data_IF_927325344031
#
_entry.id   IF_927325344031
#
_cell.length_a   1.000
_cell.length_b   1.000
_cell.length_c   1.000
_cell.angle_alpha   90.00
_cell.angle_beta   90.00
_cell.angle_gamma   90.00
#
_symmetry.space_group_name_H-M   'P 1'
#
loop_
_entity.id
_entity.type
_entity.pdbx_description
1 polymer ?
#
# COMPACT_ATOMS: atom_id res chain seq x y z
N UNK A 1 0.10 25.77 -14.10
CA UNK A 1 0.10 25.22 -15.35
C UNK A 1 -0.07 24.29 -15.35
N UNK A 2 -1.03 24.14 -16.74
CA UNK A 2 -1.99 23.03 -17.21
C UNK A 2 -0.55 22.34 -17.40
N UNK A 3 0.21 21.39 -16.39
CA UNK A 3 0.64 20.07 -17.20
C UNK A 3 -0.03 19.19 -18.12
N UNK A 4 0.86 19.60 -19.95
CA UNK A 4 0.42 18.30 -20.83
C UNK A 4 -0.19 17.37 -20.22
N UNK A 5 -1.16 16.78 -20.58
CA UNK A 5 -1.86 15.71 -19.97
C UNK A 5 -0.68 14.24 -20.85
N UNK A 6 -0.38 14.82 -22.21
CA UNK A 6 0.21 14.09 -23.14
C UNK A 6 1.97 13.42 -22.61
N UNK A 7 2.53 14.36 -21.62
CA UNK A 7 3.62 13.86 -20.53
C UNK A 7 3.46 12.99 -19.63
N UNK A 8 2.07 12.64 -19.25
CA UNK A 8 1.86 11.72 -17.68
C UNK A 8 2.74 11.14 -17.73
N UNK A 9 3.00 10.31 -18.37
CA UNK A 9 3.68 9.05 -18.40
C UNK A 9 5.34 9.23 -18.36
N UNK A 10 6.21 10.17 -18.81
CA UNK A 10 7.58 10.63 -18.34
C UNK A 10 7.53 11.24 -17.29
N UNK A 11 6.66 12.39 -17.12
CA UNK A 11 6.89 12.93 -15.41
C UNK A 11 6.95 11.83 -14.50
N UNK A 12 5.89 10.46 -14.55
CA UNK A 12 5.68 9.85 -13.16
C UNK A 12 7.29 8.95 -13.48
N UNK A 13 7.99 8.65 -14.55
CA UNK A 13 9.17 8.10 -14.27
C UNK A 13 10.41 8.39 -14.13
N UNK A 14 10.25 10.08 -14.64
CA UNK A 14 10.98 10.51 -13.92
C UNK A 14 10.91 11.20 -12.04
N UNK A 15 9.82 11.09 -11.95
CA UNK A 15 9.72 11.41 -10.44
C UNK A 15 9.36 10.00 -10.01
N UNK A 16 9.15 9.09 -10.51
CA UNK A 16 10.06 7.51 -9.89
C UNK A 16 11.73 7.14 -9.63
N UNK A 17 12.02 8.05 -10.89
CA UNK A 17 13.84 7.69 -10.95
C UNK A 17 14.36 8.45 -9.76
N UNK A 18 13.83 9.78 -9.85
CA UNK A 18 14.41 10.61 -8.53
C UNK A 18 13.96 10.50 -6.88
N UNK A 19 13.27 9.62 -7.09
CA UNK A 19 12.36 9.00 -5.80
C UNK A 19 13.54 7.65 -5.33
N UNK A 20 13.65 6.78 -6.18
CA UNK A 20 14.53 5.60 -6.16
C UNK A 20 16.04 6.50 -5.77
N UNK A 21 16.40 7.43 -6.52
CA UNK A 21 17.86 7.57 -6.62
C UNK A 21 18.19 8.71 -5.39
N UNK A 22 16.96 8.47 -4.26
CA UNK A 22 17.50 9.44 -2.86
C UNK A 22 17.71 8.50 -2.33
N UNK A 23 18.13 7.32 -1.37
CA UNK A 23 18.89 6.54 -1.33
C UNK A 23 19.16 5.16 -1.85
N UNK A 24 19.41 4.28 -0.81
CA UNK A 24 20.01 2.85 -1.07
C UNK A 24 18.50 2.20 -1.03
N UNK A 25 18.02 2.87 0.35
CA UNK A 25 16.69 2.06 0.38
C UNK A 25 15.41 2.09 -0.09
N UNK A 26 15.59 3.59 -0.93
CA UNK A 26 14.50 3.96 -1.63
C UNK A 26 14.82 3.50 -3.03
N UNK A 27 16.07 3.01 -2.90
CA UNK A 27 16.22 2.18 -4.89
C UNK A 27 15.53 0.96 -4.82
N UNK A 28 16.29 0.05 -3.88
CA UNK A 28 15.89 -1.36 -3.29
C UNK A 28 14.30 -1.48 -2.97
N UNK A 29 13.63 -0.80 -2.31
CA UNK A 29 11.86 -0.65 -2.42
C UNK A 29 11.54 -0.40 -3.85
N UNK A 30 11.98 0.15 -4.31
CA UNK A 30 11.35 0.66 -5.82
C UNK A 30 12.11 0.01 -7.18
N UNK A 31 12.57 -0.78 -6.72
CA UNK A 31 12.68 -2.15 -8.01
C UNK A 31 12.82 -3.94 -7.32
N UNK A 32 11.73 -4.06 -7.24
CA UNK A 32 11.33 -5.75 -7.27
C UNK A 32 12.00 -6.33 -8.08
N UNK A 33 11.37 -6.24 -9.44
CA UNK A 33 12.48 -6.96 -10.35
C UNK A 33 13.46 -7.30 -10.32
N UNK A 34 14.74 -6.60 -10.24
CA UNK A 34 15.91 -6.34 -9.85
C UNK A 34 16.82 -7.46 -8.40
N UNK A 35 15.57 -7.60 -7.84
CA UNK A 35 15.57 -8.09 -6.23
C UNK A 35 15.42 -9.33 -6.61
N UNK A 36 14.37 -10.08 -7.35
CA UNK A 36 14.19 -11.25 -8.00
C UNK A 36 15.61 -11.98 -9.02
N UNK A 37 15.32 -10.94 -9.66
CA UNK A 37 17.02 -11.08 -10.47
C UNK A 37 18.75 -11.56 -9.55
N UNK A 38 18.79 -10.58 -8.92
CA UNK A 38 19.95 -10.53 -7.88
C UNK A 38 19.60 -11.85 -7.04
N UNK A 39 18.48 -12.13 -6.71
CA UNK A 39 18.55 -13.35 -5.26
C UNK A 39 18.46 -14.92 -6.39
N UNK A 40 17.80 -14.68 -7.54
CA UNK A 40 18.18 -16.00 -8.45
C UNK A 40 19.55 -16.35 -9.27
N UNK A 41 20.32 -15.00 -9.19
CA UNK A 41 21.78 -14.89 -9.26
C UNK A 41 23.03 -15.18 -8.48
N UNK A 42 22.07 -15.16 -7.35
CA UNK A 42 23.13 -14.76 -5.87
C UNK A 42 23.54 -16.31 -6.08
N UNK A 43 24.69 -16.52 -5.53
CA UNK A 43 25.72 -18.25 -4.75
C UNK A 43 24.40 -18.76 -4.06
N UNK A 44 23.98 -18.19 -2.81
CA UNK A 44 22.81 -18.49 -1.42
C UNK A 44 21.77 -18.83 -2.53
N UNK A 45 21.44 -18.67 -4.00
CA UNK A 45 20.33 -19.14 -4.17
C UNK A 45 19.96 -20.81 -3.89
N UNK A 46 20.88 -21.05 -4.52
CA UNK A 46 20.81 -22.77 -3.89
C UNK A 46 21.01 -23.02 -3.02
N UNK A 47 21.35 -22.45 -1.85
CA UNK A 47 21.18 -22.46 -0.25
C UNK A 47 19.84 -22.67 0.34
N UNK A 48 18.90 -22.28 -0.19
CA UNK A 48 17.63 -21.30 0.02
C UNK A 48 17.19 -22.87 1.03
N UNK A 49 16.27 -22.73 1.64
CA UNK A 49 15.25 -23.82 2.20
C UNK A 49 14.03 -24.01 1.25
N UNK A 50 14.24 -24.98 0.87
CA UNK A 50 12.92 -25.36 0.12
C UNK A 50 11.79 -25.02 0.94
N UNK A 51 10.66 -24.29 1.18
CA UNK A 51 8.92 -24.25 1.32
C UNK A 51 8.23 -24.50 0.72
N UNK A 52 7.34 -24.75 1.40
CA UNK A 52 5.59 -25.07 0.36
C UNK A 52 5.76 -24.00 -0.39
N UNK A 53 4.74 -24.18 -1.44
CA UNK A 53 4.36 -23.32 -2.25
C UNK A 53 2.80 -22.39 -1.54
N UNK A 54 3.07 -21.30 -1.16
CA UNK A 54 1.84 -20.65 -0.25
C UNK A 54 2.01 -19.12 -0.91
N UNK A 55 0.69 -18.34 -0.79
CA UNK A 55 0.56 -17.20 -1.07
C UNK A 55 1.58 -16.06 -0.17
N UNK A 56 2.40 -15.54 -0.85
CA UNK A 56 3.60 -14.78 -0.17
C UNK A 56 3.21 -13.21 -1.16
N UNK A 57 3.66 -12.41 -0.23
CA UNK A 57 3.90 -11.04 -0.44
C UNK A 57 3.99 -10.46 -1.81
N UNK A 58 5.29 -11.16 -2.07
CA UNK A 58 6.13 -10.63 -3.51
C UNK A 58 7.11 -9.70 -3.16
N UNK A 59 6.40 -8.55 -2.53
CA UNK A 59 7.09 -7.20 -2.30
C UNK A 59 7.00 -6.99 -0.70
N UNK A 60 7.79 -7.72 -0.10
CA UNK A 60 7.42 -7.81 1.44
C UNK A 60 8.49 -6.84 1.85
N UNK A 61 8.49 -5.69 2.17
CA UNK A 61 9.69 -4.59 2.56
C UNK A 61 8.67 -3.73 3.63
N UNK A 62 9.91 -3.07 4.31
CA UNK A 62 9.83 -2.62 5.78
C UNK A 62 8.10 -1.36 5.44
N UNK A 63 7.93 -0.42 4.22
CA UNK A 63 7.42 0.57 4.08
C UNK A 63 5.76 -0.45 3.65
N UNK A 64 5.75 -1.71 3.41
CA UNK A 64 4.50 -2.57 3.48
C UNK A 64 3.93 -2.78 5.08
N UNK A 65 5.17 -3.01 6.33
CA UNK A 65 4.38 -2.92 7.41
C UNK A 65 3.76 -1.56 7.76
N UNK A 66 2.27 -1.96 8.66
CA UNK A 66 1.95 -0.92 9.12
C UNK A 66 0.37 -1.23 9.69
N UNK A 67 -0.65 0.05 10.04
CA UNK A 67 -1.69 -0.15 10.30
C UNK A 67 -2.99 -0.66 9.59
N UNK A 68 -3.43 -1.67 9.65
CA UNK A 68 -4.52 -2.47 9.21
C UNK A 68 -6.20 -2.47 10.10
N UNK A 69 -6.79 -2.43 9.79
CA UNK A 69 -7.98 -2.45 10.40
C UNK A 69 -9.07 -3.83 9.85
N UNK A 70 -9.21 -4.64 10.64
CA UNK A 70 -10.01 -5.66 10.68
C UNK A 70 -11.81 -5.45 10.53
N UNK A 71 -12.41 -5.99 9.98
CA UNK A 71 -14.09 -6.00 9.66
C UNK A 71 -14.63 -5.10 11.57
N UNK A 72 -13.99 -5.65 11.95
CA UNK A 72 -14.58 -4.93 13.39
C UNK A 72 -14.30 -3.85 13.81
N UNK A 73 -13.41 -3.09 13.26
CA UNK A 73 -12.13 -1.83 13.28
C UNK A 73 -11.16 -2.29 14.17
N UNK A 74 -10.66 -3.24 14.56
CA UNK A 74 -9.05 -3.27 15.86
C UNK A 74 -8.49 -3.28 14.57
N UNK A 75 -7.55 -2.60 14.95
CA UNK A 75 -6.13 -2.33 14.24
C UNK A 75 -4.84 -2.88 14.84
N UNK A 76 -4.53 -3.27 13.79
CA UNK A 76 -2.81 -4.14 14.01
C UNK A 76 -2.14 -3.73 13.00
N UNK A 77 -0.84 -3.73 13.56
CA UNK A 77 -0.08 -3.61 12.21
C UNK A 77 0.44 -5.32 11.60
N UNK A 78 0.39 -5.08 10.38
CA UNK A 78 0.03 -6.27 9.41
C UNK A 78 0.67 -5.58 7.87
N UNK A 79 1.54 -6.61 7.49
CA UNK A 79 1.93 -6.09 6.00
C UNK A 79 0.90 -6.01 4.99
N UNK A 80 0.65 -5.00 4.62
CA UNK A 80 -0.12 -4.13 3.19
C UNK A 80 0.59 -4.13 2.07
N UNK A 81 -0.19 -3.75 1.10
CA UNK A 81 0.04 -4.08 -0.47
C UNK A 81 0.25 -5.25 -0.92
N UNK A 82 -0.93 -6.08 -1.27
CA UNK A 82 -0.81 -7.19 -1.70
C UNK A 82 -0.65 -7.19 -3.51
N UNK A 83 -0.78 -6.72 -3.99
CA UNK A 83 -0.80 -5.88 -5.04
C UNK A 83 0.59 -7.08 -6.25
N UNK A 84 1.31 -7.27 -5.44
CA UNK A 84 2.54 -8.62 -5.97
C UNK A 84 2.40 -9.78 -5.39
N UNK A 85 1.59 -10.25 -5.20
CA UNK A 85 1.55 -11.53 -4.35
C UNK A 85 1.11 -12.46 -5.58
N UNK A 86 1.92 -13.90 -5.00
CA UNK A 86 2.24 -14.50 -5.79
C UNK A 86 1.97 -15.99 -4.88
N UNK A 87 2.07 -17.18 -5.77
CA UNK A 87 2.44 -18.38 -4.82
C UNK A 87 3.75 -18.53 -5.14
N UNK A 88 4.81 -18.42 -3.62
CA UNK A 88 6.59 -18.63 -3.96
C UNK A 88 6.83 -19.84 -2.51
N UNK A 89 7.67 -19.33 -2.74
CA UNK A 89 8.49 -19.62 -1.45
C UNK A 89 8.76 -18.90 0.06
N UNK A 90 8.03 -18.73 1.17
CA UNK A 90 8.08 -17.98 2.12
C UNK A 90 9.05 -17.36 2.47
N UNK A 91 10.49 -17.77 2.55
CA UNK A 91 11.93 -17.04 2.55
C UNK A 91 12.07 -16.19 1.42
N UNK A 92 11.15 -16.04 0.08
CA UNK A 92 11.86 -15.04 -0.67
C UNK A 92 11.36 -13.47 -0.17
N UNK A 93 9.66 -13.66 1.06
CA UNK A 93 9.41 -12.00 1.74
C UNK A 93 10.57 -11.91 2.81
N UNK A 94 10.96 -13.55 3.72
CA UNK A 94 12.13 -12.91 4.79
C UNK A 94 12.92 -12.33 4.22
N UNK A 95 13.87 -12.89 2.80
CA UNK A 95 14.82 -11.95 2.42
C UNK A 95 14.83 -10.95 1.89
N UNK A 96 13.43 -10.21 1.53
CA UNK A 96 13.10 -9.14 0.61
C UNK A 96 12.41 -8.12 1.89
N UNK A 97 12.38 -8.18 3.09
CA UNK A 97 12.01 -7.80 4.15
C UNK A 97 13.63 -7.14 5.05
N UNK A 98 14.26 -8.76 4.97
CA UNK A 98 15.55 -8.64 5.74
C UNK A 98 16.39 -7.65 5.04
N UNK A 99 16.21 -7.72 3.92
CA UNK A 99 17.32 -6.14 2.95
C UNK A 99 16.68 -4.68 2.73
N UNK A 100 15.33 -5.46 3.26
CA UNK A 100 14.92 -3.58 3.45
C UNK A 100 15.37 -3.39 4.92
N UNK A 101 15.10 -4.10 5.94
CA UNK A 101 15.19 -3.62 7.23
C UNK A 101 16.81 -3.21 7.14
N UNK A 102 18.18 -4.09 6.64
CA UNK A 102 19.45 -3.70 6.39
C UNK A 102 19.65 -2.26 6.04
N UNK A 103 18.95 -2.39 4.51
CA UNK A 103 19.50 -0.77 3.55
C UNK A 103 18.56 0.07 4.47
N UNK A 104 17.59 0.35 5.30
CA UNK A 104 17.28 1.14 6.20
C UNK A 104 18.04 1.59 6.99
N UNK A 105 18.71 0.41 7.84
CA UNK A 105 19.54 0.77 8.66
C UNK A 105 21.23 0.93 8.88
N UNK A 106 21.62 0.90 7.42
CA UNK A 106 22.53 1.59 6.48
C UNK A 106 22.05 2.76 6.58
N UNK A 107 21.19 3.63 5.65
CA UNK A 107 20.95 4.69 5.16
C UNK A 107 20.50 5.48 6.45
N UNK A 108 20.47 5.22 7.92
CA UNK A 108 20.35 5.53 9.14
C UNK A 108 21.46 5.49 9.54
N UNK A 109 22.76 5.44 9.24
CA UNK A 109 24.51 5.05 9.80
C UNK A 109 23.98 4.30 11.32
N UNK A 110 23.31 3.41 11.36
CA UNK A 110 23.12 2.43 12.63
C UNK A 110 23.97 1.62 12.70
N UNK A 111 25.03 1.08 13.58
CA UNK A 111 25.77 0.39 13.79
C UNK A 111 25.56 -1.52 13.11
N UNK A 112 26.53 -2.03 12.44
CA UNK A 112 26.44 -3.44 11.87
C UNK A 112 25.67 -4.08 12.78
N UNK A 113 26.07 -4.41 13.94
CA UNK A 113 25.57 -5.17 15.43
C UNK A 113 24.21 -4.88 15.34
N UNK A 114 23.27 -3.42 15.21
CA UNK A 114 22.37 -3.11 15.48
C UNK A 114 21.00 -3.84 13.92
N UNK A 115 21.87 -3.96 12.78
CA UNK A 115 21.57 -4.26 11.69
C UNK A 115 21.31 -5.98 11.87
N UNK A 116 22.48 -6.35 12.54
CA UNK A 116 22.13 -7.99 12.17
C UNK A 116 21.31 -8.49 13.40
N UNK A 117 20.87 -7.53 14.64
CA UNK A 117 19.67 -7.95 15.51
C UNK A 117 18.50 -7.48 15.24
N UNK A 118 18.41 -6.69 14.39
CA UNK A 118 17.23 -6.44 13.75
C UNK A 118 16.66 -7.92 13.01
N UNK A 119 17.83 -7.81 11.91
CA UNK A 119 17.44 -9.50 11.26
C UNK A 119 16.93 -10.68 12.10
N UNK A 120 17.97 -10.84 12.63
CA UNK A 120 17.93 -11.99 14.04
C UNK A 120 16.11 -11.75 14.57
N UNK A 121 16.78 -11.12 14.83
CA UNK A 121 14.67 -10.76 15.15
C UNK A 121 13.46 -10.76 14.71
N UNK A 122 13.56 -10.42 13.41
CA UNK A 122 12.80 -10.94 12.36
C UNK A 122 12.75 -12.22 12.42
N UNK A 123 13.86 -12.92 12.07
CA UNK A 123 13.49 -14.40 11.99
C UNK A 123 13.15 -14.68 13.05
N UNK A 124 13.48 -14.68 14.33
CA UNK A 124 12.83 -15.55 15.56
C UNK A 124 11.18 -14.67 15.78
N UNK A 125 10.85 -13.88 15.37
CA UNK A 125 9.50 -13.30 15.53
C UNK A 125 9.07 -13.80 14.56
N UNK A 126 9.07 -14.19 13.29
CA UNK A 126 8.92 -15.38 11.97
C UNK A 126 8.42 -16.97 12.81
N UNK A 127 9.58 -17.13 13.51
CA UNK A 127 9.69 -18.73 13.46
C UNK A 127 9.05 -18.76 15.40
N UNK A 128 8.53 -17.98 15.77
CA UNK A 128 8.19 -18.06 17.02
C UNK A 128 6.42 -18.16 16.40
N UNK A 129 5.57 -17.14 15.81
CA UNK A 129 4.74 -17.21 15.01
C UNK A 129 4.09 -18.46 14.61
N UNK A 130 4.93 -18.97 13.98
CA UNK A 130 5.22 -20.14 12.81
C UNK A 130 4.51 -21.30 14.34
N UNK A 131 5.51 -21.39 15.19
CA UNK A 131 5.45 -22.36 16.61
C UNK A 131 4.28 -22.48 17.14
N UNK A 132 3.28 -21.20 17.22
CA UNK A 132 2.32 -21.13 18.61
C UNK A 132 0.81 -21.00 17.69
N UNK A 133 1.17 -20.35 16.46
CA UNK A 133 -0.08 -20.95 16.10
C UNK A 133 -1.03 -19.58 16.04
N UNK A 134 -0.93 -18.73 17.31
CA UNK A 134 -1.78 -17.45 17.78
C UNK A 134 -1.17 -16.36 18.26
N UNK A 135 -1.36 -15.35 17.73
CA UNK A 135 -0.50 -14.02 17.23
C UNK A 135 -0.93 -13.14 18.78
N UNK A 136 -1.62 -13.90 19.80
CA UNK A 136 -1.94 -13.04 20.90
C UNK A 136 -0.71 -13.10 22.09
N UNK A 137 0.21 -14.24 22.19
CA UNK A 137 1.02 -14.21 23.44
C UNK A 137 2.28 -13.22 23.36
N UNK A 138 2.14 -12.70 22.36
CA UNK A 138 3.51 -11.76 22.18
C UNK A 138 3.48 -10.28 22.60
N UNK A 139 4.31 -9.96 23.39
CA UNK A 139 3.74 -8.89 24.37
C UNK A 139 4.10 -7.66 23.03
N UNK A 140 3.52 -6.42 22.65
CA UNK A 140 3.54 -5.85 21.62
C UNK A 140 4.32 -4.59 22.44
N UNK A 141 5.17 -4.23 21.37
CA UNK A 141 6.29 -2.83 21.34
C UNK A 141 5.72 -1.80 21.68
N UNK A 142 6.01 -0.63 22.43
CA UNK A 142 5.30 0.59 22.64
C UNK A 142 5.52 1.49 21.33
N UNK A 143 6.11 1.12 20.57
CA UNK A 143 6.86 1.83 19.14
C UNK A 143 5.63 0.97 18.33
N UNK A 144 4.76 0.16 18.24
CA UNK A 144 3.70 -0.38 17.48
C UNK A 144 2.87 0.20 18.30
N UNK A 145 2.59 0.44 19.96
CA UNK A 145 1.52 0.22 20.23
C UNK A 145 1.00 1.97 19.93
N UNK A 146 2.29 2.73 19.72
CA UNK A 146 1.95 4.29 19.38
C UNK A 146 2.27 4.42 18.18
N UNK A 147 2.13 3.65 16.98
CA UNK A 147 1.80 3.35 15.71
C UNK A 147 0.35 3.21 15.12
N UNK A 148 -0.24 2.25 15.96
CA UNK A 148 -1.25 1.95 16.10
C UNK A 148 -2.52 3.23 17.27
N UNK A 149 -2.33 3.57 18.17
CA UNK A 149 -2.77 4.51 18.52
C UNK A 149 -2.90 5.83 17.52
N UNK A 150 -1.78 5.96 16.52
CA UNK A 150 -1.50 7.36 16.04
C UNK A 150 -2.99 6.81 14.66
N UNK A 151 -2.86 5.56 14.27
CA UNK A 151 -3.91 5.27 13.27
C UNK A 151 -5.26 5.38 13.36
N UNK A 152 -5.64 4.88 15.14
CA UNK A 152 -6.88 5.19 15.13
C UNK A 152 -7.42 6.70 15.76
N UNK A 153 -6.36 7.56 16.39
CA UNK A 153 -6.95 9.05 16.17
C UNK A 153 -7.02 9.54 14.88
N UNK A 154 -6.41 9.14 13.58
CA UNK A 154 -6.95 9.45 12.11
C UNK A 154 -7.96 8.88 11.92
N UNK A 155 -9.26 8.98 12.29
CA UNK A 155 -10.22 8.77 11.95
C UNK A 155 -10.38 9.57 10.53
N UNK A 156 -10.74 8.42 9.30
CA UNK A 156 -11.31 8.99 7.91
C UNK A 156 -12.31 10.50 7.90
N UNK A 157 -12.92 10.45 9.09
CA UNK A 157 -14.31 12.15 9.50
C UNK A 157 -13.16 13.07 9.68
N UNK A 158 -12.18 13.11 10.35
CA UNK A 158 -11.50 14.23 10.85
C UNK A 158 -10.54 14.99 9.19
N UNK A 159 -10.03 13.40 8.29
CA UNK A 159 -9.43 13.92 7.34
C UNK A 159 -10.52 14.28 6.24
N UNK A 160 -11.63 13.91 6.05
CA UNK A 160 -12.73 14.64 5.24
C UNK A 160 -12.95 15.91 5.93
N UNK A 161 -13.48 15.80 7.41
CA UNK A 161 -13.80 16.87 7.54
C UNK A 161 -12.97 18.54 7.29
N UNK A 162 -11.46 18.13 7.55
CA UNK A 162 -10.43 19.05 7.40
C UNK A 162 -10.12 19.30 5.80
N UNK A 163 -10.61 18.58 5.03
CA UNK A 163 -10.21 18.95 3.59
C UNK A 163 -11.60 18.93 2.26
N UNK A 164 -12.67 18.49 2.59
CA UNK A 164 -13.84 18.54 2.01
C UNK A 164 -15.06 19.38 2.40
N UNK A 165 -14.96 20.61 3.23
CA UNK A 165 -15.90 21.24 3.54
C UNK A 165 -16.95 22.38 2.73
N UNK A 166 -16.89 21.19 1.58
CA UNK A 166 -17.92 21.81 0.59
C UNK A 166 -19.54 21.12 -0.08
N UNK A 167 -20.36 21.67 -0.43
CA UNK A 167 -21.71 21.01 -0.34
C UNK A 167 -21.72 19.82 -1.07
N UNK A 168 -20.85 20.23 -2.41
CA UNK A 168 -20.14 19.22 -3.35
C UNK A 168 -18.68 18.70 -3.10
N UNK A 169 -18.50 17.64 -2.39
CA UNK A 169 -16.70 17.61 -1.93
C UNK A 169 -16.08 17.33 -3.11
N UNK A 170 -14.64 17.94 -3.40
CA UNK A 170 -13.80 17.74 -4.62
C UNK A 170 -12.82 17.55 -3.89
N UNK A 171 -11.98 16.64 -5.02
CA UNK A 171 -10.12 15.97 -4.32
C UNK A 171 -9.98 17.19 -4.82
N UNK A 172 -8.75 17.87 -4.11
CA UNK A 172 -7.51 18.97 -3.98
C UNK A 172 -7.04 18.35 -5.03
N UNK A 173 -6.88 19.56 -6.77
CA UNK A 173 -5.67 18.99 -7.33
C UNK A 173 -4.25 20.22 -7.22
N UNK A 174 -3.20 19.22 -7.44
CA UNK A 174 -1.95 19.84 -6.85
C UNK A 174 -0.69 18.34 -7.17
N UNK A 175 -0.26 18.33 -6.07
CA UNK A 175 1.40 17.85 -6.75
C UNK A 175 0.89 16.02 -6.76
N UNK A 176 -0.73 15.75 -5.76
CA UNK A 176 -1.07 14.01 -5.57
C UNK A 176 -2.19 14.02 -6.55
N UNK A 177 -3.03 14.65 -6.87
CA UNK A 177 -4.01 14.29 -7.56
C UNK A 177 -4.13 15.54 -9.28
N UNK A 178 -3.87 14.78 -9.94
CA UNK A 178 -3.98 15.54 -11.52
C UNK A 178 -5.56 15.52 -11.58
N UNK A 179 -5.69 16.84 -12.64
CA UNK A 179 -7.11 16.81 -13.45
C UNK A 179 -6.87 15.72 -14.18
N UNK A 180 -8.32 15.36 -14.43
CA UNK A 180 -8.53 14.27 -15.48
C UNK A 180 -9.15 15.11 -17.07
N UNK A 181 -8.85 13.95 -17.75
CA UNK A 181 -9.43 14.44 -19.47
C UNK A 181 -11.03 13.71 -19.14
N UNK A 182 -11.57 14.44 -20.64
CA UNK A 182 -13.40 14.46 -20.63
C UNK A 182 -13.27 13.02 -20.68
N UNK A 183 -12.92 11.91 -22.23
CA UNK A 183 -12.18 10.16 -21.74
C UNK A 183 -12.14 9.52 -20.59
N UNK A 184 -11.20 10.02 -19.79
CA UNK A 184 -11.25 9.22 -18.36
C UNK A 184 -11.89 9.94 -17.52
N UNK A 185 -12.73 10.90 -17.44
CA UNK A 185 -14.01 11.42 -16.74
C UNK A 185 -14.93 10.02 -17.33
N UNK A 186 -15.83 10.15 -18.39
CA UNK A 186 -16.52 9.59 -19.30
C UNK A 186 -16.28 8.09 -18.82
N UNK A 187 -15.36 7.19 -18.91
CA UNK A 187 -14.39 5.91 -18.81
C UNK A 187 -15.08 5.51 -17.60
N UNK A 188 -14.94 6.45 -16.25
CA UNK A 188 -15.01 6.48 -14.96
C UNK A 188 -16.59 6.65 -14.61
N UNK A 189 -17.02 7.29 -15.23
CA UNK A 189 -18.48 7.39 -15.24
C UNK A 189 -19.34 6.06 -15.98
N UNK A 190 -18.75 5.81 -16.78
CA UNK A 190 -19.31 4.01 -17.10
C UNK A 190 -18.58 3.36 -16.54
N UNK A 191 -17.59 3.00 -15.38
CA UNK A 191 -16.89 1.89 -14.99
C UNK A 191 -17.86 1.94 -13.13
N UNK A 192 -17.85 2.77 -13.11
CA UNK A 192 -19.16 3.29 -11.81
C UNK A 192 -20.22 2.94 -11.77
N UNK A 193 -20.61 3.33 -13.04
CA UNK A 193 -22.34 2.70 -13.81
C UNK A 193 -22.83 1.62 -13.79
N UNK A 194 -21.55 0.60 -13.77
CA UNK A 194 -21.66 -0.71 -14.14
C UNK A 194 -22.16 -1.27 -12.43
N UNK A 195 -23.26 -2.15 -12.49
CA UNK A 195 -23.80 -2.76 -11.52
C UNK A 195 -23.05 -4.04 -10.47
N UNK A 196 -21.86 -4.61 -11.30
CA UNK A 196 -21.23 -5.02 -10.22
C UNK A 196 -20.33 -4.45 -9.59
N UNK A 197 -19.42 -3.09 -10.21
CA UNK A 197 -18.49 -2.27 -9.40
C UNK A 197 -19.67 -1.72 -8.03
N UNK A 198 -21.05 -1.57 -8.40
CA UNK A 198 -21.97 -0.82 -7.71
C UNK A 198 -22.11 -1.83 -6.20
N UNK A 199 -22.22 -3.20 -6.65
CA UNK A 199 -22.73 -4.03 -5.79
C UNK A 199 -21.24 -4.34 -4.99
N UNK A 200 -19.88 -4.32 -5.58
CA UNK A 200 -18.67 -4.21 -4.71
C UNK A 200 -18.71 -3.57 -3.82
N UNK A 201 -18.86 -2.22 -4.22
CA UNK A 201 -18.90 -1.00 -3.07
C UNK A 201 -20.38 -0.88 -1.99
N UNK A 202 -21.43 -1.54 -2.16
CA UNK A 202 -22.01 -1.70 -1.68
C UNK A 202 -22.07 -2.75 -0.56
N UNK A 203 -21.18 -3.77 -0.89
CA UNK A 203 -20.49 -4.71 0.00
C UNK A 203 -19.74 -4.94 1.31
N UNK A 204 -19.33 -3.20 0.97
CA UNK A 204 -18.13 -2.73 1.95
C UNK A 204 -18.66 -1.87 3.25
N UNK A 205 -18.62 -3.05 4.19
CA UNK A 205 -19.51 -1.96 5.64
C UNK A 205 -20.64 -2.64 5.78
N UNK A 206 -21.20 -3.70 5.13
CA UNK A 206 -22.66 -4.39 5.26
C UNK A 206 -23.96 -3.42 4.86
N UNK A 207 -23.44 -2.39 4.16
CA UNK A 207 -24.48 -1.72 3.89
C UNK A 207 -26.14 -2.32 3.10
N UNK A 208 -26.80 -1.70 2.98
CA UNK A 208 -28.18 -2.38 2.45
C UNK A 208 -28.31 -2.15 0.67
N UNK A 209 -29.18 -3.21 0.49
CA UNK A 209 -29.08 -2.92 -1.41
C UNK A 209 -29.95 -2.08 -1.97
N UNK A 210 -30.62 -0.95 -0.97
CA UNK A 210 -31.15 -0.28 -1.62
C UNK A 210 -30.98 1.33 -1.43
N UNK A 211 -29.39 0.92 -0.90
CA UNK A 211 -28.63 2.29 -1.52
C UNK A 211 -28.28 2.52 -2.22
N UNK A 212 -27.92 3.96 -3.42
CA UNK A 212 -27.49 3.91 -4.31
C UNK A 212 -25.68 3.94 -4.42
N UNK A 213 -24.99 4.15 -5.40
CA UNK A 213 -23.87 4.66 -5.43
C UNK A 213 -24.03 5.96 -6.48
N UNK A 214 -22.93 7.33 -6.44
CA UNK A 214 -22.70 8.27 -7.32
C UNK A 214 -21.48 8.45 -7.70
N UNK A 215 -21.19 8.38 -8.55
CA UNK A 215 -19.75 9.39 -8.73
C UNK A 215 -19.85 11.06 -8.45
N UNK A 216 -18.97 10.99 -7.17
CA UNK A 216 -19.04 12.96 -6.98
C UNK A 216 -17.98 13.51 -7.47
N UNK A 217 -16.61 12.74 -7.59
CA UNK A 217 -15.47 13.46 -8.17
C UNK A 217 -14.33 12.42 -7.99
N UNK A 218 -13.40 12.71 -9.18
CA UNK A 218 -12.13 11.79 -9.43
C UNK A 218 -11.46 12.61 -9.89
N UNK A 219 -9.95 12.20 -9.77
CA UNK A 219 -8.63 12.98 -9.96
C UNK A 219 -8.01 11.69 -10.18
N UNK A 220 -6.95 11.61 -11.07
CA UNK A 220 -5.85 11.07 -11.93
C UNK A 220 -4.80 10.93 -10.26
N UNK A 221 -4.27 9.87 -9.29
CA UNK A 221 -3.61 9.44 -8.08
C UNK A 221 -2.24 9.18 -8.58
N UNK A 222 -1.37 10.32 -8.04
CA UNK A 222 0.33 10.07 -8.41
C UNK A 222 0.82 9.48 -7.14
N UNK A 223 0.68 8.50 -7.30
CA UNK A 223 1.32 7.55 -5.43
C UNK A 223 2.93 7.33 -6.11
N UNK A 224 3.41 6.27 -5.30
CA UNK A 224 4.70 6.83 -4.60
C UNK A 224 5.73 5.88 -5.65
N UNK A 225 6.86 5.15 -5.21
CA UNK A 225 7.51 4.30 -6.35
C UNK A 225 7.76 3.11 -6.57
N UNK A 226 6.83 2.25 -5.92
CA UNK A 226 6.30 1.05 -6.17
C UNK A 226 5.65 0.50 -7.85
N UNK A 227 4.74 1.54 -7.79
CA UNK A 227 4.14 2.21 -9.24
C UNK A 227 3.45 2.46 -9.94
N UNK A 228 4.58 3.41 -9.81
CA UNK A 228 4.40 4.39 -11.28
C UNK A 228 4.62 3.74 -12.45
N UNK A 229 3.71 4.12 -12.84
CA UNK A 229 3.66 3.25 -14.04
C UNK A 229 1.92 2.80 -14.41
N UNK A 230 1.45 2.42 -13.47
CA UNK A 230 -0.04 1.67 -13.53
C UNK A 230 -1.23 3.16 -13.33
N UNK A 231 -2.31 2.71 -13.97
CA UNK A 231 -2.68 3.96 -14.81
C UNK A 231 -4.00 3.58 -12.71
N UNK A 232 -3.94 4.88 -12.43
CA UNK A 232 -4.58 4.91 -10.65
C UNK A 232 -5.27 6.34 -10.97
N UNK A 233 -6.67 6.20 -10.40
CA UNK A 233 -7.58 7.22 -9.82
C UNK A 233 -7.83 7.33 -8.68
N UNK A 234 -7.91 8.36 -8.25
CA UNK A 234 -9.37 8.43 -6.61
C UNK A 234 -10.33 8.65 -7.25
N UNK A 235 -11.30 8.25 -6.31
CA UNK A 235 -12.52 8.19 -6.73
C UNK A 235 -13.10 8.66 -5.21
N UNK A 236 -14.43 9.92 -5.58
CA UNK A 236 -15.00 10.01 -4.30
C UNK A 236 -16.19 9.24 -5.30
N UNK A 237 -17.20 8.59 -4.24
CA UNK A 237 -18.71 8.19 -4.05
C UNK A 237 -19.72 8.69 -3.13
N UNK A 238 -20.71 8.88 -3.32
CA UNK A 238 -21.98 9.48 -2.63
C UNK A 238 -22.51 7.90 -2.05
N UNK A 239 -23.45 7.56 -1.52
CA UNK A 239 -23.61 6.25 -1.01
C UNK A 239 -24.81 6.41 -0.28
N UNK A 240 -26.45 6.51 -0.87
CA UNK A 240 -27.40 7.08 -0.11
C UNK A 240 -28.60 6.72 -0.89
N UNK A 241 -30.01 7.00 -0.22
CA UNK A 241 -31.08 6.15 -0.90
C UNK A 241 -31.92 6.90 -1.45
N UNK A 242 -31.26 7.82 -2.36
CA UNK A 242 -32.04 8.85 -3.38
C UNK A 242 -31.11 9.29 -4.52
N UNK A 243 -31.55 9.83 -5.92
CA UNK A 243 -30.54 9.88 -7.00
C UNK A 243 -30.28 11.48 -6.58
N UNK A 244 -30.48 12.08 -5.74
CA UNK A 244 -30.12 13.66 -5.16
C UNK A 244 -29.87 13.71 -4.19
N UNK A 245 -30.17 12.76 -3.28
CA UNK A 245 -29.02 12.53 -1.89
C UNK A 245 -28.44 11.40 -1.51
N UNK A 246 -27.38 10.95 -2.12
CA UNK A 246 -26.86 9.90 -2.13
C UNK A 246 -25.59 10.13 -1.08
#
# INVERSE_FOLDING_TARGET
MPQIMEDRAAILERMKSLKMARSTHAYVRGNTIKFYEWLAGSRSAAELPVGPPVWICGDCHLGNLGPVADAQGRVEVQIRDLDQTVVGNPVHDLIRLGLSLASAARGSDLPGVTTARMIEQMVEGYDHALALGDEDDTPEPNTVRAVRRRALGRRWRHLAAERLADIEPRLPLGKKFWALDAAEHDELGALFGQEAVQAAILSLHGREAIDRVRLIDAAYWMKGCSSLGSLRFAVLVGIGGSKKDP
#
